data_IF_167823957081
#
_entry.id   IF_167823957081
#
_cell.length_a   1.000
_cell.length_b   1.000
_cell.length_c   1.000
_cell.angle_alpha   90.00
_cell.angle_beta   90.00
_cell.angle_gamma   90.00
#
_symmetry.space_group_name_H-M   'P 1'
#
loop_
_entity.id
_entity.type
_entity.pdbx_description
1 polymer ?
#
# COMPACT_ATOMS: atom_id res chain seq x y z
N UNK A 1 6.00 -13.13 13.76
CA UNK A 1 5.21 -13.44 13.10
C UNK A 1 3.83 -13.28 13.46
N UNK A 2 3.29 -13.17 14.60
CA UNK A 2 1.94 -13.09 15.16
C UNK A 2 1.92 -11.69 15.51
N UNK A 3 2.50 -10.59 15.19
CA UNK A 3 2.33 -9.26 15.54
C UNK A 3 2.79 -8.49 14.50
N UNK A 4 3.09 -9.07 12.91
CA UNK A 4 3.34 -8.60 11.59
C UNK A 4 1.90 -8.66 11.05
N UNK A 5 1.48 -9.63 11.56
CA UNK A 5 0.11 -10.52 10.36
C UNK A 5 -0.99 -9.66 11.18
N UNK A 6 -1.66 -9.06 12.55
CA UNK A 6 -2.02 -8.65 13.36
C UNK A 6 -2.18 -6.87 12.60
N UNK A 7 -0.92 -6.83 12.23
CA UNK A 7 -0.92 -5.17 12.15
C UNK A 7 -0.89 -5.08 10.54
N UNK A 8 -0.76 -5.93 10.02
CA UNK A 8 -1.58 -6.49 8.15
C UNK A 8 -2.98 -6.64 7.95
N UNK A 9 -3.62 -7.41 9.19
CA UNK A 9 -4.91 -7.28 9.73
C UNK A 9 -5.73 -5.69 9.60
N UNK A 10 -4.88 -4.64 10.46
CA UNK A 10 -5.44 -3.92 11.05
C UNK A 10 -5.39 -3.13 9.87
N UNK A 11 -4.57 -3.14 8.99
CA UNK A 11 -4.45 -2.29 7.30
C UNK A 11 -5.51 -2.67 6.65
N UNK A 12 -5.72 -3.74 6.36
CA UNK A 12 -6.60 -4.41 5.34
C UNK A 12 -7.63 -3.47 5.78
N UNK A 13 -8.43 -3.79 7.01
CA UNK A 13 -9.24 -2.90 7.40
C UNK A 13 -9.45 -1.63 7.69
N UNK A 14 -8.42 -0.63 7.81
CA UNK A 14 -8.42 0.45 7.40
C UNK A 14 -8.33 0.67 6.20
N UNK A 15 -7.71 0.14 5.59
CA UNK A 15 -8.07 0.37 3.76
C UNK A 15 -9.35 0.24 3.22
N UNK A 16 -10.35 -0.83 3.39
CA UNK A 16 -11.35 -1.36 3.10
C UNK A 16 -12.26 0.12 4.06
N UNK A 17 -12.07 0.49 5.37
CA UNK A 17 -12.89 1.75 6.02
C UNK A 17 -13.11 2.72 4.76
N UNK A 18 -11.52 3.37 4.52
CA UNK A 18 -11.06 4.69 3.76
C UNK A 18 -11.34 4.22 2.38
N UNK A 19 -11.95 3.23 1.83
CA UNK A 19 -12.47 2.86 0.54
C UNK A 19 -14.15 3.10 0.31
N UNK A 20 -14.36 2.66 1.58
CA UNK A 20 -16.16 2.65 1.48
C UNK A 20 -16.40 4.09 2.39
N UNK A 21 -15.71 5.32 2.54
CA UNK A 21 -15.25 6.38 3.37
C UNK A 21 -15.15 7.07 1.67
N UNK A 22 -14.64 6.64 0.84
CA UNK A 22 -14.10 7.66 -0.60
C UNK A 22 -15.73 7.48 -1.18
N UNK A 23 -16.57 6.19 -1.73
CA UNK A 23 -17.10 5.80 -2.01
C UNK A 23 -18.67 6.79 -1.52
N UNK A 24 -18.85 6.83 -0.14
CA UNK A 24 -19.67 7.46 0.68
C UNK A 24 -19.97 8.97 -0.07
N UNK A 25 -18.55 9.71 0.17
CA UNK A 25 -18.07 10.72 -0.22
C UNK A 25 -18.76 10.99 -1.64
N UNK A 26 -18.12 9.99 -2.50
CA UNK A 26 -18.43 10.48 -4.30
C UNK A 26 -19.89 10.39 -4.14
N UNK A 27 -20.84 9.59 -3.20
CA UNK A 27 -22.46 9.69 -3.79
C UNK A 27 -23.04 10.67 -3.01
N UNK A 28 -22.52 10.72 -1.73
CA UNK A 28 -23.19 12.16 -1.35
C UNK A 28 -22.99 13.30 -1.43
N UNK A 29 -21.95 13.45 -2.21
CA UNK A 29 -21.19 14.72 -2.69
C UNK A 29 -20.26 14.88 -1.63
N UNK A 30 -19.35 15.82 -1.53
CA UNK A 30 -18.15 15.96 -0.59
C UNK A 30 -18.69 17.18 -0.29
N UNK A 31 -19.94 17.64 -0.45
CA UNK A 31 -20.18 18.89 0.03
C UNK A 31 -20.77 18.68 1.63
N UNK A 32 -21.48 17.60 1.93
CA UNK A 32 -21.70 16.98 3.41
C UNK A 32 -20.68 17.02 4.11
N UNK A 33 -19.10 17.11 4.02
CA UNK A 33 -18.24 17.33 4.82
C UNK A 33 -18.25 18.33 5.59
N UNK A 34 -19.03 19.35 5.29
CA UNK A 34 -19.29 21.04 5.71
C UNK A 34 -17.62 21.70 6.45
N UNK A 35 -16.51 21.03 5.65
CA UNK A 35 -14.81 21.75 6.12
C UNK A 35 -14.74 21.85 4.53
N UNK A 36 -14.17 23.37 4.71
CA UNK A 36 -13.49 24.02 3.76
C UNK A 36 -12.28 23.68 3.05
N UNK A 37 -12.54 21.82 2.52
CA UNK A 37 -11.67 21.60 1.67
C UNK A 37 -10.75 22.56 0.36
N UNK A 38 -9.70 23.15 0.29
CA UNK A 38 -9.17 23.57 -0.68
C UNK A 38 -9.87 23.15 -2.21
N UNK A 39 -9.93 21.94 -2.51
CA UNK A 39 -10.07 20.66 -3.46
C UNK A 39 -11.31 19.98 -3.02
N UNK A 40 -12.07 20.10 -2.61
CA UNK A 40 -13.70 19.39 -2.77
C UNK A 40 -13.60 18.00 -3.46
N UNK A 41 -13.54 18.26 -4.87
CA UNK A 41 -13.95 17.38 -6.04
C UNK A 41 -12.71 16.14 -5.87
N UNK A 42 -11.19 16.29 -5.55
CA UNK A 42 -10.35 15.66 -5.16
C UNK A 42 -10.62 14.15 -3.73
N UNK A 43 -11.08 15.00 -3.17
CA UNK A 43 -11.66 13.99 -1.61
C UNK A 43 -11.58 12.31 -1.93
N UNK A 44 -12.97 12.65 -2.84
CA UNK A 44 -13.93 11.23 -2.70
C UNK A 44 -12.31 10.22 -3.29
N UNK A 45 -12.22 10.77 -4.48
CA UNK A 45 -10.84 10.36 -5.36
C UNK A 45 -9.94 9.92 -4.47
N UNK A 46 -9.28 10.56 -3.99
CA UNK A 46 -7.92 10.18 -3.22
C UNK A 46 -8.58 9.54 -1.63
N UNK A 47 -9.46 9.19 -1.35
CA UNK A 47 -9.91 8.62 -0.31
C UNK A 47 -10.11 6.79 -1.01
N UNK A 48 -10.27 6.73 -1.97
CA UNK A 48 -10.97 5.56 -2.64
C UNK A 48 -9.70 5.09 -3.17
N UNK A 49 -8.33 5.76 -3.80
CA UNK A 49 -7.40 5.67 -4.05
C UNK A 49 -6.55 4.79 -3.53
N UNK A 50 -6.39 5.96 -2.26
CA UNK A 50 -5.84 5.40 -1.05
C UNK A 50 -6.01 3.86 -0.48
N UNK A 51 -7.58 3.64 -0.05
CA UNK A 51 -8.23 2.61 0.23
C UNK A 51 -7.95 1.66 -0.67
N UNK A 52 -7.89 1.39 -1.39
CA UNK A 52 -7.32 0.59 -3.08
C UNK A 52 -5.91 0.16 -2.57
N UNK A 53 -5.15 0.88 -3.08
CA UNK A 53 -3.57 0.62 -2.71
C UNK A 53 -3.33 -0.27 -1.72
N UNK A 54 -3.83 0.68 -0.39
CA UNK A 54 -3.43 -0.33 1.25
C UNK A 54 -4.33 -1.75 1.11
N UNK A 55 -5.14 -1.91 0.76
CA UNK A 55 -6.23 -3.24 0.77
C UNK A 55 -5.41 -3.83 -0.17
N UNK A 56 -4.96 -3.78 -1.18
CA UNK A 56 -3.74 -4.46 -2.50
C UNK A 56 -2.06 -4.94 -1.77
N UNK A 57 -2.03 -4.12 -1.14
CA UNK A 57 -0.76 -4.75 -0.25
C UNK A 57 -0.81 -5.21 0.75
N UNK A 58 -1.94 -4.85 1.93
CA UNK A 58 -1.85 -5.84 2.79
C UNK A 58 -2.34 -7.23 2.66
N UNK A 59 -3.24 -7.33 1.49
CA UNK A 59 -3.80 -8.41 1.00
C UNK A 59 -2.75 -9.43 0.60
N UNK A 60 -1.69 -8.83 -0.24
CA UNK A 60 -0.67 -9.88 -0.68
C UNK A 60 0.36 -9.64 0.41
N UNK A 61 0.42 -9.38 1.44
CA UNK A 61 1.77 -9.24 2.26
C UNK A 61 0.89 -10.87 3.45
N UNK A 62 -0.17 -10.79 3.40
CA UNK A 62 -0.87 -11.55 4.70
C UNK A 62 -0.90 -12.94 3.95
N UNK A 63 -1.20 -12.71 2.38
CA UNK A 63 -1.04 -14.15 1.69
C UNK A 63 0.53 -14.31 1.43
N UNK A 64 1.29 -14.01 1.23
CA UNK A 64 2.82 -14.15 1.11
C UNK A 64 3.04 -14.81 2.73
N UNK A 65 2.27 -13.97 3.99
CA UNK A 65 3.04 -14.36 4.92
C UNK A 65 2.69 -15.64 5.70
N UNK A 66 1.18 -16.26 4.73
CA UNK A 66 0.49 -17.69 5.31
C UNK A 66 0.68 -18.17 4.49
N UNK A 67 1.64 -18.14 2.99
CA UNK A 67 1.89 -19.33 2.15
C UNK A 67 4.01 -19.25 2.75
N UNK A 68 4.85 -18.98 3.45
CA UNK A 68 5.62 -18.91 3.46
C UNK A 68 5.88 -20.42 4.78
N UNK A 69 6.50 -21.45 4.14
CA UNK A 69 6.66 -22.37 4.72
C UNK A 69 7.78 -22.83 5.87
N UNK A 70 8.18 -23.16 6.52
CA UNK A 70 9.39 -23.21 7.82
C UNK A 70 10.40 -23.88 7.30
N UNK A 71 10.77 -24.80 5.72
CA UNK A 71 11.78 -24.82 4.99
C UNK A 71 12.89 -23.52 5.22
N UNK A 72 11.85 -22.42 4.16
CA UNK A 72 12.60 -21.22 4.04
C UNK A 72 13.10 -20.39 5.01
N UNK A 73 13.19 -20.27 6.05
CA UNK A 73 13.39 -20.34 7.74
C UNK A 73 15.04 -21.03 8.01
N UNK A 74 15.92 -22.35 7.22
CA UNK A 74 16.74 -22.72 7.76
C UNK A 74 17.78 -23.11 6.60
N UNK A 75 17.63 -22.67 5.85
CA UNK A 75 18.81 -22.27 4.68
C UNK A 75 19.21 -20.52 4.47
N UNK A 76 18.29 -19.88 5.35
CA UNK A 76 19.01 -18.17 5.69
C UNK A 76 20.31 -18.51 6.79
N UNK A 77 20.24 -19.29 7.21
CA UNK A 77 21.70 -20.08 8.13
C UNK A 77 22.91 -19.57 7.96
N UNK A 78 23.48 -19.62 7.07
CA UNK A 78 24.77 -19.18 6.47
C UNK A 78 25.45 -17.98 5.50
N UNK A 79 24.30 -17.21 4.87
CA UNK A 79 25.12 -15.82 4.68
C UNK A 79 24.54 -14.19 5.57
N UNK A 80 25.01 -14.52 6.74
CA UNK A 80 24.29 -13.67 7.68
C UNK A 80 25.02 -11.76 7.17
N UNK A 81 25.39 -11.57 6.03
CA UNK A 81 25.88 -10.18 6.20
C UNK A 81 25.11 -9.21 4.71
N UNK A 82 25.12 -10.22 3.98
CA UNK A 82 23.85 -9.82 2.64
C UNK A 82 22.37 -10.16 2.72
N UNK A 83 22.66 -10.65 3.93
CA UNK A 83 21.02 -10.91 4.03
C UNK A 83 20.54 -9.80 5.03
N UNK A 84 21.36 -9.21 6.44
CA UNK A 84 20.52 -8.51 7.06
C UNK A 84 20.49 -7.01 6.22
N UNK A 85 21.24 -6.01 4.96
CA UNK A 85 21.34 -5.42 4.09
C UNK A 85 19.79 -5.58 3.07
N UNK A 86 20.02 -6.75 2.79
CA UNK A 86 18.72 -7.39 1.34
C UNK A 86 17.35 -7.44 2.20
N UNK A 87 17.23 -7.93 3.62
CA UNK A 87 16.08 -7.98 4.53
C UNK A 87 15.93 -6.43 4.57
N UNK A 88 16.82 -5.21 5.51
CA UNK A 88 16.15 -3.89 5.57
C UNK A 88 15.93 -3.18 4.35
N UNK A 89 16.46 -3.98 3.65
CA UNK A 89 15.64 -3.04 2.04
C UNK A 89 14.50 -3.14 1.58
N UNK A 90 14.29 -4.47 1.95
CA UNK A 90 12.74 -5.10 2.06
C UNK A 90 12.08 -4.34 3.06
N UNK A 91 12.35 -4.20 4.03
CA UNK A 91 11.42 -4.05 5.19
C UNK A 91 11.10 -2.71 5.03
N UNK A 92 11.97 -1.80 4.42
CA UNK A 92 11.86 -0.12 4.00
C UNK A 92 11.15 -0.13 2.95
N UNK A 93 10.92 -1.18 1.67
CA UNK A 93 10.59 -1.01 0.92
C UNK A 93 8.76 -1.37 1.59
N UNK A 94 8.89 -2.39 2.20
CA UNK A 94 7.22 -2.53 2.88
C UNK A 94 6.74 -1.17 3.66
N UNK A 95 7.30 -0.56 4.33
CA UNK A 95 7.27 0.32 5.05
C UNK A 95 6.78 1.45 3.41
N UNK A 96 7.74 2.04 2.91
CA UNK A 96 7.66 3.04 1.65
C UNK A 96 5.86 2.81 0.88
N UNK A 97 6.07 1.14 0.98
CA UNK A 97 4.70 1.10 0.20
C UNK A 97 3.18 1.32 1.08
N UNK A 98 3.46 1.02 2.57
CA UNK A 98 2.40 1.87 2.91
C UNK A 98 2.02 2.93 3.25
N UNK A 99 3.60 3.78 3.62
CA UNK A 99 3.36 5.12 3.93
C UNK A 99 2.69 6.12 2.65
N UNK A 100 2.79 5.61 1.46
CA UNK A 100 3.13 6.61 0.52
C UNK A 100 1.62 7.00 0.06
N UNK A 101 0.87 5.61 0.23
CA UNK A 101 -1.12 5.84 0.26
C UNK A 101 -1.12 7.02 0.96
N UNK A 102 -1.05 7.24 2.05
CA UNK A 102 -1.12 8.01 3.45
C UNK A 102 -0.88 9.72 3.07
N UNK A 103 0.66 9.24 2.62
CA UNK A 103 1.33 11.17 1.51
C UNK A 103 0.53 11.42 0.86
N UNK A 104 -0.10 10.21 -0.10
CA UNK A 104 -0.82 10.85 -1.39
C UNK A 104 -2.42 11.48 -1.08
N UNK A 105 -2.47 10.97 0.14
CA UNK A 105 -4.34 11.25 0.24
C UNK A 105 -3.91 12.73 1.09
N UNK A 106 -2.90 12.96 2.30
CA UNK A 106 -2.69 14.10 3.28
C UNK A 106 -2.64 15.63 2.03
N UNK A 107 -1.38 15.03 1.00
CA UNK A 107 -1.63 15.81 -0.57
C UNK A 107 -2.72 16.36 -0.84
N UNK A 108 -3.23 15.31 -1.20
CA UNK A 108 -4.94 15.74 -2.06
C UNK A 108 -5.49 16.52 -1.02
N UNK A 109 -6.13 16.24 -0.17
CA UNK A 109 -6.97 16.94 1.19
C UNK A 109 -6.27 18.39 1.49
N UNK A 110 -5.04 18.64 1.49
CA UNK A 110 -4.45 19.78 1.86
C UNK A 110 -4.64 20.58 0.24
N UNK A 111 -4.82 20.00 -1.12
CA UNK A 111 -4.89 20.60 -1.86
C UNK A 111 -3.63 21.42 -2.59
N UNK A 112 -2.79 20.55 -1.86
CA UNK A 112 -0.91 20.95 -2.49
C UNK A 112 -0.94 20.22 -4.02
N UNK A 113 -1.85 19.15 -4.27
CA UNK A 113 -1.62 18.19 -5.73
C UNK A 113 -3.05 18.38 -6.69
N UNK A 114 -2.56 18.22 -7.56
CA UNK A 114 -3.70 18.56 -8.94
C UNK A 114 -4.43 17.04 -9.60
N UNK A 115 -5.59 17.22 -9.95
CA UNK A 115 -5.55 15.61 -10.65
C UNK A 115 -4.58 14.67 -11.40
N UNK A 116 -3.84 15.85 -11.96
CA UNK A 116 -2.86 15.02 -12.78
C UNK A 116 -1.70 14.87 -12.36
N UNK A 117 -1.34 15.52 -11.25
CA UNK A 117 -0.19 14.62 -10.18
C UNK A 117 -0.30 13.59 -9.32
N UNK A 118 -2.06 13.75 -8.93
CA UNK A 118 -2.28 12.49 -8.07
C UNK A 118 -2.25 11.40 -9.21
N UNK A 119 -2.84 11.23 -10.28
CA UNK A 119 -3.02 10.06 -11.02
C UNK A 119 -1.42 9.82 -11.69
N UNK A 120 -0.36 10.53 -11.83
CA UNK A 120 0.22 10.17 -12.17
C UNK A 120 1.64 9.43 -11.20
N UNK A 121 1.45 9.93 -10.06
CA UNK A 121 2.25 9.38 -8.81
C UNK A 121 1.56 8.02 -8.20
N UNK A 122 0.05 8.42 -8.81
CA UNK A 122 -0.59 6.62 -8.35
C UNK A 122 -0.05 5.94 -9.55
N UNK A 123 -0.33 6.07 -10.66
CA UNK A 123 0.33 5.44 -11.69
C UNK A 123 1.94 4.88 -11.66
N UNK A 124 2.50 5.75 -11.08
CA UNK A 124 4.38 5.31 -10.63
C UNK A 124 4.76 4.19 -9.40
N UNK A 125 3.53 4.61 -8.50
CA UNK A 125 3.45 3.32 -7.79
C UNK A 125 2.96 1.99 -8.41
N UNK A 126 1.92 2.18 -9.02
CA UNK A 126 1.11 0.53 -9.42
C UNK A 126 2.46 0.16 -10.21
N UNK A 127 3.00 0.92 -11.30
CA UNK A 127 4.42 0.28 -12.33
C UNK A 127 5.07 -0.32 -11.09
N UNK A 128 5.88 0.64 -10.31
CA UNK A 128 6.49 -0.15 -8.97
C UNK A 128 6.32 -1.29 -8.74
N UNK A 129 4.89 -1.38 -7.96
CA UNK A 129 4.50 -2.65 -6.99
C UNK A 129 4.32 -3.88 -8.04
N UNK A 130 3.70 -3.55 -9.54
CA UNK A 130 3.75 -4.56 -10.80
C UNK A 130 5.17 -4.95 -11.27
N UNK A 131 6.10 -4.37 -11.19
CA UNK A 131 7.67 -4.70 -11.55
C UNK A 131 8.12 -5.58 -10.55
N UNK A 132 7.83 -5.08 -9.18
CA UNK A 132 7.96 -5.58 -8.01
C UNK A 132 7.47 -7.42 -8.31
N UNK A 133 6.57 -7.11 -8.74
CA UNK A 133 5.60 -8.75 -8.26
C UNK A 133 6.05 -9.72 -9.72
N UNK A 134 6.42 -8.91 -10.81
CA UNK A 134 6.56 -9.54 -11.90
C UNK A 134 8.22 -9.88 -11.63
N UNK A 135 8.89 -9.42 -11.61
CA UNK A 135 10.32 -9.81 -10.72
C UNK A 135 10.01 -11.12 -9.50
N UNK A 136 9.47 -10.94 -8.45
CA UNK A 136 8.91 -11.95 -7.70
C UNK A 136 8.84 -13.30 -8.51
N UNK A 137 7.61 -13.47 -9.16
CA UNK A 137 7.50 -14.24 -9.90
C UNK A 137 8.12 -14.94 -11.24
N UNK A 138 9.39 -14.09 -11.58
CA UNK A 138 10.43 -14.80 -12.45
C UNK A 138 11.16 -15.65 -11.70
N UNK A 139 11.66 -14.80 -10.35
CA UNK A 139 13.16 -15.61 -9.49
C UNK A 139 11.65 -16.62 -8.67
N UNK A 140 10.86 -16.83 -8.74
CA UNK A 140 10.15 -18.15 -8.44
C UNK A 140 9.95 -19.18 -9.46
N UNK A 141 9.78 -19.28 -11.24
CA UNK A 141 9.86 -20.28 -11.82
C UNK A 141 11.67 -20.37 -11.92
N UNK A 142 12.22 -19.67 -11.61
CA UNK A 142 14.05 -20.13 -11.91
C UNK A 142 14.27 -21.05 -10.86
N UNK A 143 13.96 -20.99 -9.96
CA UNK A 143 13.67 -21.81 -8.39
C UNK A 143 12.82 -23.16 -8.42
#
# INVERSE_FOLDING_TARGET
MKLKIRLLWSLEVIGTLLLLSGIALGISGAEVLTIPFPRLDLVPIAFAFCGVLLFVVAGAEIWYEKTKTKEQQIEEKDERLILIQQKAKARAFDLLAIVLPFILLALAMFGYMNKVSMFLLTGLYILCMGYYKFQLYKIKEEN
#
